data_IF_586904279425
#
_entry.id   IF_586904279425
#
_cell.length_a   1.000
_cell.length_b   1.000
_cell.length_c   1.000
_cell.angle_alpha   90.00
_cell.angle_beta   90.00
_cell.angle_gamma   90.00
#
_symmetry.space_group_name_H-M   'P 1'
#
loop_
_entity.id
_entity.type
_entity.pdbx_description
1 polymer ?
#
# COMPACT_ATOMS: atom_id res chain seq x y z
N UNK A 1 1.53 -37.45 -0.94
CA UNK A 1 1.52 -36.16 -1.52
C UNK A 1 0.33 -35.07 -1.61
N UNK A 2 0.18 -34.13 -1.53
CA UNK A 2 -0.92 -33.35 -1.51
C UNK A 2 -0.84 -32.24 -3.21
N UNK A 3 -0.90 -32.47 -4.34
CA UNK A 3 -0.85 -31.94 -5.29
C UNK A 3 -1.61 -30.64 -5.52
N UNK A 4 -1.13 -29.70 -5.84
CA UNK A 4 -1.41 -28.70 -6.31
C UNK A 4 -2.59 -28.86 -7.45
N UNK A 5 -4.03 -28.32 -7.06
CA UNK A 5 -4.94 -28.12 -7.96
C UNK A 5 -4.99 -27.05 -8.59
N UNK A 6 -3.91 -27.24 -10.30
CA UNK A 6 -3.97 -26.81 -11.34
C UNK A 6 -4.98 -25.61 -11.34
N UNK A 7 -6.58 -26.11 -11.39
CA UNK A 7 -7.60 -25.20 -11.89
C UNK A 7 -7.66 -24.10 -10.96
N UNK A 8 -7.50 -23.87 -9.70
CA UNK A 8 -7.39 -23.03 -9.06
C UNK A 8 -6.23 -22.05 -8.88
N UNK A 9 -4.89 -22.67 -9.49
CA UNK A 9 -3.65 -21.87 -9.17
C UNK A 9 -2.98 -20.96 -10.20
N UNK A 10 -3.96 -21.59 -12.07
CA UNK A 10 -3.88 -21.48 -12.90
C UNK A 10 -3.75 -19.96 -13.31
N UNK A 11 -4.88 -19.16 -12.49
CA UNK A 11 -4.98 -17.65 -12.75
C UNK A 11 -3.67 -16.80 -12.12
N UNK A 12 -3.30 -17.57 -10.98
CA UNK A 12 -2.00 -16.46 -10.61
C UNK A 12 -1.02 -16.66 -11.43
N UNK A 13 -0.77 -15.44 -12.13
CA UNK A 13 0.89 -15.56 -12.79
C UNK A 13 1.52 -15.20 -12.00
N UNK A 14 2.73 -14.84 -12.14
CA UNK A 14 3.87 -14.22 -10.81
C UNK A 14 4.07 -13.09 -12.12
N UNK A 15 5.26 -12.39 -11.73
CA UNK A 15 5.31 -11.06 -12.43
C UNK A 15 6.81 -10.86 -11.66
N UNK A 16 7.78 -10.99 -12.62
CA UNK A 16 9.28 -10.21 -12.27
C UNK A 16 9.29 -8.98 -12.15
N UNK A 17 10.09 -8.15 -11.99
CA UNK A 17 10.16 -7.02 -11.49
C UNK A 17 11.47 -5.68 -12.36
N UNK A 18 11.98 -7.11 -13.02
CA UNK A 18 13.21 -7.14 -14.15
C UNK A 18 13.10 -5.93 -15.38
N UNK A 19 12.15 -6.12 -15.82
CA UNK A 19 11.84 -4.99 -16.78
C UNK A 19 10.76 -3.96 -15.91
N UNK A 20 11.42 -2.98 -15.33
CA UNK A 20 9.78 -1.53 -14.58
C UNK A 20 9.58 -0.98 -15.49
N UNK A 21 8.06 -0.75 -15.53
CA UNK A 21 7.57 0.07 -16.38
C UNK A 21 8.30 1.72 -16.28
N UNK A 22 7.93 2.19 -17.64
CA UNK A 22 9.00 3.52 -17.85
C UNK A 22 7.69 4.29 -17.58
N UNK A 23 6.91 4.26 -18.54
CA UNK A 23 5.18 5.37 -18.62
C UNK A 23 4.25 4.76 -17.87
N UNK A 24 3.17 5.87 -17.73
CA UNK A 24 1.94 5.36 -17.47
C UNK A 24 1.34 4.48 -18.40
N UNK A 25 1.38 4.02 -19.85
CA UNK A 25 0.75 3.28 -20.30
C UNK A 25 1.56 1.90 -19.99
N UNK A 26 2.78 1.69 -19.41
CA UNK A 26 3.50 0.34 -19.31
C UNK A 26 3.00 -0.11 -18.13
N UNK A 27 2.43 0.43 -17.19
CA UNK A 27 1.89 0.23 -16.09
C UNK A 27 0.98 -0.46 -15.96
N UNK A 28 1.43 -1.79 -14.96
CA UNK A 28 0.66 -3.42 -15.45
C UNK A 28 -0.49 -3.18 -14.01
N UNK A 29 -2.29 -4.12 -14.24
CA UNK A 29 -3.04 -4.00 -13.53
C UNK A 29 -3.04 -5.38 -13.60
N UNK A 30 -2.74 -6.25 -12.71
CA UNK A 30 -3.29 -7.91 -12.71
C UNK A 30 -4.66 -8.26 -11.80
N UNK A 31 -5.45 -8.70 -12.12
CA UNK A 31 -7.02 -8.82 -11.80
C UNK A 31 -6.68 -10.58 -11.75
N UNK A 32 -6.74 -10.68 -10.17
CA UNK A 32 -6.71 -12.27 -9.50
C UNK A 32 -8.14 -12.84 -9.34
N UNK A 33 -8.08 -13.50 -8.84
CA UNK A 33 -9.18 -14.02 -8.61
C UNK A 33 -10.34 -12.90 -6.55
N UNK A 34 -9.02 -13.24 -6.14
CA UNK A 34 -9.07 -12.82 -4.89
C UNK A 34 -8.32 -11.36 -4.68
N UNK A 35 -7.63 -10.59 -5.61
CA UNK A 35 -6.68 -9.62 -5.39
C UNK A 35 -6.61 -9.01 -6.53
N UNK A 36 -6.71 -7.63 -6.57
CA UNK A 36 -5.69 -6.97 -7.64
C UNK A 36 -4.43 -6.53 -7.24
N UNK A 37 -3.27 -6.69 -8.20
CA UNK A 37 -1.77 -6.03 -8.20
C UNK A 37 -1.76 -5.38 -9.09
N UNK A 38 -1.42 -3.93 -8.94
CA UNK A 38 -0.80 -2.67 -9.95
C UNK A 38 0.71 -2.42 -9.67
N UNK A 39 1.66 -2.53 -10.74
CA UNK A 39 2.89 -2.35 -10.72
C UNK A 39 2.63 -1.11 -11.65
N UNK A 40 3.11 -0.06 -10.90
CA UNK A 40 3.52 1.18 -11.27
C UNK A 40 4.68 1.54 -12.16
N UNK A 41 5.18 3.00 -12.89
CA UNK A 41 5.98 3.41 -13.38
C UNK A 41 7.01 3.01 -12.51
N UNK A 42 8.86 3.73 -12.51
CA UNK A 42 9.38 4.41 -11.70
C UNK A 42 8.98 5.74 -11.62
N UNK A 43 9.76 6.12 -11.03
CA UNK A 43 9.40 7.29 -9.83
C UNK A 43 10.47 7.91 -8.75
N UNK A 44 11.64 9.15 -9.52
CA UNK A 44 12.89 9.63 -8.94
C UNK A 44 12.75 9.76 -7.24
N UNK A 45 11.43 10.48 -6.33
CA UNK A 45 11.08 10.09 -4.90
C UNK A 45 9.98 9.04 -4.49
N UNK A 46 10.21 8.90 -3.40
CA UNK A 46 9.00 8.06 -2.14
C UNK A 46 7.96 8.99 -2.16
N UNK A 47 8.25 10.27 -2.61
CA UNK A 47 7.53 11.40 -2.11
C UNK A 47 6.49 11.49 -3.16
N UNK A 48 7.24 11.59 -4.60
CA UNK A 48 6.26 11.44 -6.15
C UNK A 48 5.18 10.57 -6.58
N UNK A 49 5.99 9.42 -6.27
CA UNK A 49 5.15 8.20 -6.02
C UNK A 49 3.89 8.07 -5.12
N UNK A 50 4.25 8.89 -4.07
CA UNK A 50 2.75 9.03 -3.04
C UNK A 50 1.94 10.09 -3.57
N UNK A 51 2.30 11.17 -3.97
CA UNK A 51 1.94 12.46 -4.82
C UNK A 51 0.56 11.76 -5.68
N UNK A 52 1.50 10.62 -6.89
CA UNK A 52 0.67 10.20 -7.84
C UNK A 52 -0.68 9.46 -7.20
N UNK A 53 -2.16 10.41 -8.33
CA UNK A 53 -3.32 9.67 -8.25
C UNK A 53 -3.51 8.25 -8.53
N UNK A 54 -2.91 7.87 -9.22
CA UNK A 54 -3.20 6.12 -9.99
C UNK A 54 -2.82 5.56 -8.55
N UNK A 55 -1.39 5.57 -8.31
CA UNK A 55 -0.95 4.92 -7.02
C UNK A 55 -1.91 4.72 -5.65
N UNK A 56 -2.84 6.03 -5.63
CA UNK A 56 -3.16 5.98 -4.49
C UNK A 56 -4.48 5.79 -4.41
N UNK A 57 -4.59 6.06 -5.34
CA UNK A 57 -6.83 5.75 -5.65
C UNK A 57 -6.68 4.32 -5.72
N UNK A 58 -8.20 3.78 -5.14
CA UNK A 58 -8.38 2.67 -5.14
C UNK A 58 -9.54 2.17 -5.79
N UNK A 59 -9.30 1.17 -6.39
CA UNK A 59 -10.35 0.47 -7.31
C UNK A 59 -11.39 -0.25 -6.86
N UNK A 60 -12.11 -0.98 -6.56
CA UNK A 60 -12.64 -2.14 -6.65
C UNK A 60 -12.36 -3.14 -7.24
N UNK A 61 -11.98 -4.52 -6.86
CA UNK A 61 -11.39 -5.58 -7.70
C UNK A 61 -12.69 -6.23 -8.37
N UNK A 62 -14.16 -6.11 -8.21
CA UNK A 62 -15.07 -6.54 -8.54
C UNK A 62 -16.01 -5.52 -9.57
N UNK A 63 -16.15 -4.17 -9.29
CA UNK A 63 -16.81 -3.50 -9.97
C UNK A 63 -15.82 -2.31 -11.15
N UNK A 64 -15.18 -2.12 -10.54
CA UNK A 64 -14.12 -1.49 -11.00
C UNK A 64 -13.88 0.09 -10.69
N UNK A 65 -15.41 0.37 -9.80
CA UNK A 65 -15.66 1.69 -9.47
C UNK A 65 -14.59 2.31 -8.86
N UNK A 66 -14.01 3.31 -8.49
CA UNK A 66 -13.32 4.14 -7.31
C UNK A 66 -13.97 4.33 -6.48
N UNK A 67 -13.36 3.95 -5.33
CA UNK A 67 -13.69 3.96 -3.93
C UNK A 67 -12.90 4.87 -3.40
N UNK A 68 -14.29 5.08 -2.20
CA UNK A 68 -13.67 6.51 -1.08
C UNK A 68 -13.07 5.48 0.18
N UNK A 69 -12.00 6.29 0.25
CA UNK A 69 -11.11 6.04 1.50
C UNK A 69 -11.66 6.51 2.81
N UNK A 70 -11.93 4.86 3.57
CA UNK A 70 -12.72 5.62 4.65
C UNK A 70 -11.26 5.44 5.56
N UNK A 71 -10.35 5.01 5.51
CA UNK A 71 -8.73 5.54 6.13
C UNK A 71 -7.90 5.49 5.07
N UNK A 72 -7.15 6.92 4.86
CA UNK A 72 -6.22 7.30 3.78
C UNK A 72 -4.90 6.20 4.44
N UNK A 73 -4.19 6.57 3.29
CA UNK A 73 -2.41 5.66 3.44
C UNK A 73 -1.88 6.19 4.64
N UNK A 74 -2.05 4.80 5.18
CA UNK A 74 -0.85 5.58 6.40
C UNK A 74 0.36 4.67 6.63
N UNK A 75 1.96 5.03 7.10
CA UNK A 75 2.72 4.57 6.63
C UNK A 75 2.93 3.48 8.00
N UNK A 76 3.04 1.68 7.17
CA UNK A 76 2.97 0.14 8.46
C UNK A 76 4.24 -0.39 7.83
N UNK A 77 4.89 -0.05 9.04
CA UNK A 77 6.78 -0.56 8.53
C UNK A 77 7.38 0.07 8.00
N UNK A 78 8.88 -0.51 7.26
CA UNK A 78 9.39 0.69 7.29
C UNK A 78 9.63 1.06 5.19
N UNK A 79 8.74 0.71 4.65
CA UNK A 79 8.38 0.45 3.07
C UNK A 79 7.00 -0.02 2.36
N UNK A 80 6.01 0.26 3.38
CA UNK A 80 4.38 0.21 2.92
C UNK A 80 3.38 0.99 3.96
N UNK A 81 2.51 0.64 3.04
CA UNK A 81 1.50 1.78 3.34
C UNK A 81 0.07 1.05 3.53
N UNK A 82 -1.01 1.01 4.12
CA UNK A 82 -2.27 0.36 4.33
C UNK A 82 -3.15 1.35 4.35
N UNK A 83 -4.15 1.28 3.62
CA UNK A 83 -5.61 1.40 3.29
C UNK A 83 -6.52 1.40 3.85
N UNK A 84 -8.19 1.69 4.20
CA UNK A 84 -8.95 1.40 4.25
C UNK A 84 -9.61 1.96 3.13
N UNK A 85 -10.46 1.33 2.25
CA UNK A 85 -11.77 1.86 1.43
C UNK A 85 -13.09 1.00 1.21
N UNK A 86 -13.88 2.09 1.09
CA UNK A 86 -15.51 1.05 0.65
C UNK A 86 -15.67 1.35 -0.81
N UNK A 87 -16.09 0.32 -1.33
CA UNK A 87 -16.97 -0.02 -1.96
C UNK A 87 -18.86 0.06 -1.78
N UNK A 88 -19.65 1.31 -2.57
CA UNK A 88 -21.09 0.90 -2.38
C UNK A 88 -21.85 -0.42 -2.31
N UNK A 89 -21.03 -1.11 -3.34
CA UNK A 89 -22.08 -2.53 -3.94
C UNK A 89 -21.06 -3.77 -3.41
N UNK A 90 -19.96 -3.43 -3.44
CA UNK A 90 -18.75 -4.57 -2.80
C UNK A 90 -18.27 -4.91 -1.16
N UNK A 91 -18.70 -3.84 -0.57
CA UNK A 91 -17.69 -3.69 0.71
C UNK A 91 -17.01 -3.15 0.93
N UNK A 92 -15.42 -3.55 2.06
CA UNK A 92 -14.63 -3.04 2.23
C UNK A 92 -13.21 -3.33 1.49
N UNK A 93 -12.41 -3.01 1.33
CA UNK A 93 -11.49 -3.11 0.55
C UNK A 93 -10.14 -2.97 1.35
N UNK A 94 -8.71 -3.50 1.66
CA UNK A 94 -7.89 -3.42 2.37
C UNK A 94 -6.46 -2.83 0.71
N UNK A 95 -6.07 -1.62 1.15
CA UNK A 95 -4.96 -1.26 0.32
C UNK A 95 -3.54 -1.90 0.98
N UNK A 96 -2.58 -2.29 0.66
CA UNK A 96 -1.07 -2.97 0.78
C UNK A 96 -0.67 -1.71 -0.29
N UNK A 97 0.20 -1.03 -0.27
CA UNK A 97 1.20 -0.37 -1.39
C UNK A 97 3.07 -0.65 -0.74
N UNK A 98 3.40 -0.92 -1.32
CA UNK A 98 5.01 -1.34 -1.06
C UNK A 98 5.89 -0.60 -1.94
N UNK A 99 6.67 0.38 -1.32
CA UNK A 99 7.32 1.17 -2.26
C UNK A 99 9.18 0.27 -2.31
N UNK A 100 9.04 0.07 -3.57
CA UNK A 100 10.79 -0.72 -3.91
C UNK A 100 11.89 0.11 -4.36
N UNK A 101 13.06 0.08 -3.97
CA UNK A 101 13.80 0.87 -4.96
C UNK A 101 14.17 -0.14 -6.25
N UNK A 102 14.94 0.65 -7.46
CA UNK A 102 15.43 0.34 -8.89
C UNK A 102 16.51 0.40 -8.36
N UNK A 103 17.35 -0.06 -9.61
CA UNK A 103 18.79 -0.54 -9.63
C UNK A 103 19.49 0.77 -9.84
N UNK A 104 18.82 2.06 -10.67
CA UNK A 104 18.81 3.25 -10.57
C UNK A 104 18.67 3.94 -9.61
N UNK A 105 18.47 3.86 -8.56
CA UNK A 105 17.75 4.86 -7.24
C UNK A 105 16.75 4.93 -6.97
N UNK A 106 15.81 5.01 -8.26
CA UNK A 106 14.73 5.63 -8.23
C UNK A 106 13.73 4.55 -7.94
N UNK A 107 12.09 4.52 -7.52
CA UNK A 107 11.61 3.54 -6.66
C UNK A 107 10.46 3.35 -7.63
N UNK A 108 9.70 2.47 -7.76
CA UNK A 108 7.73 1.92 -8.15
C UNK A 108 7.56 1.33 -6.95
N UNK A 109 6.50 1.35 -6.98
CA UNK A 109 5.33 0.26 -6.31
C UNK A 109 4.75 -0.37 -6.74
N UNK A 110 4.39 -1.50 -5.89
CA UNK A 110 3.47 -2.43 -5.59
C UNK A 110 2.17 -2.22 -4.85
N UNK A 111 1.22 -2.01 -5.47
CA UNK A 111 0.11 -1.99 -4.87
C UNK A 111 -0.65 -2.92 -4.72
N UNK A 112 -1.22 -3.57 -3.45
CA UNK A 112 -1.89 -5.00 -3.51
C UNK A 112 -3.82 -4.75 -3.13
N UNK A 113 -4.60 -4.56 -3.64
CA UNK A 113 -6.13 -4.38 -3.08
C UNK A 113 -6.83 -5.98 -3.32
N UNK A 114 -7.44 -6.04 -1.86
CA UNK A 114 -8.01 -6.89 -1.44
C UNK A 114 -9.53 -7.26 -1.15
N UNK A 115 -10.52 -7.45 -1.03
CA UNK A 115 -11.84 -7.65 -0.15
C UNK A 115 -11.58 -7.78 1.46
N UNK A 116 -12.06 -7.47 2.22
CA UNK A 116 -12.22 -7.94 3.44
C UNK A 116 -13.43 -7.53 4.58
N UNK A 117 -13.57 -7.94 5.51
CA UNK A 117 -14.61 -8.09 6.22
C UNK A 117 -14.28 -7.18 7.37
N UNK A 118 -15.46 -7.40 7.93
CA UNK A 118 -15.10 -6.30 8.83
C UNK A 118 -14.12 -6.00 10.28
N UNK A 119 -13.83 -7.67 10.49
CA UNK A 119 -12.63 -7.76 11.30
C UNK A 119 -10.96 -7.59 10.76
N UNK A 120 -10.77 -7.59 9.80
CA UNK A 120 -9.89 -7.43 8.81
C UNK A 120 -9.96 -5.70 8.74
N UNK A 121 -10.90 -5.20 8.42
CA UNK A 121 -11.04 -3.99 8.72
C UNK A 121 -10.90 -2.70 9.89
N UNK A 122 -10.89 -3.79 11.00
CA UNK A 122 -10.31 -3.37 12.89
C UNK A 122 -9.59 -3.95 12.59
N UNK A 123 -8.62 -4.67 12.28
CA UNK A 123 -7.24 -5.03 12.71
C UNK A 123 -6.30 -3.66 12.01
N UNK A 124 -6.50 -3.43 10.61
CA UNK A 124 -6.34 -1.60 9.63
C UNK A 124 -6.73 -1.06 10.87
N UNK A 125 -7.41 -0.40 11.22
CA UNK A 125 -7.70 0.86 12.51
C UNK A 125 -7.18 0.54 13.50
N UNK A 126 -6.69 -0.62 14.48
CA UNK A 126 -5.72 -0.75 15.05
C UNK A 126 -4.34 -0.78 15.08
N UNK A 127 -3.90 -1.21 13.43
CA UNK A 127 -2.61 -1.13 13.23
C UNK A 127 -2.47 0.56 12.90
N UNK A 128 -3.44 1.66 12.24
CA UNK A 128 -3.46 2.88 11.84
C UNK A 128 -2.79 3.51 13.82
N UNK A 129 -4.15 3.23 14.48
CA UNK A 129 -3.96 3.71 16.09
C UNK A 129 -2.53 3.46 16.73
N UNK A 130 -1.81 2.10 16.18
CA UNK A 130 -0.45 1.42 17.12
C UNK A 130 0.32 2.85 16.44
N UNK A 131 0.61 2.63 14.94
CA UNK A 131 1.43 3.56 14.38
C UNK A 131 0.97 5.06 14.76
N UNK A 132 -0.01 5.86 15.25
CA UNK A 132 -0.41 7.21 16.08
C UNK A 132 0.34 6.90 16.92
N UNK A 133 0.24 6.16 17.84
CA UNK A 133 1.11 6.03 18.95
C UNK A 133 2.24 6.29 19.22
N UNK A 134 2.92 4.97 18.68
CA UNK A 134 4.29 5.23 18.46
C UNK A 134 5.12 6.59 17.62
N UNK A 135 4.41 7.47 16.42
CA UNK A 135 4.49 8.60 16.27
C UNK A 135 4.91 9.69 17.56
N UNK A 136 3.62 9.72 18.08
CA UNK A 136 3.48 10.55 18.96
C UNK A 136 4.13 10.51 20.40
N UNK A 137 5.02 9.26 21.09
CA UNK A 137 5.79 8.83 21.27
C UNK A 137 7.21 9.70 21.27
N UNK A 138 7.71 8.86 19.91
CA UNK A 138 8.80 9.99 18.97
C UNK A 138 8.92 10.76 19.25
N UNK A 139 7.68 11.83 19.08
CA UNK A 139 7.89 13.32 19.39
C UNK A 139 7.80 13.89 20.13
N UNK A 140 7.63 12.90 21.54
CA UNK A 140 7.46 13.35 22.62
C UNK A 140 9.16 13.24 23.29
N UNK A 141 9.91 12.51 22.71
CA UNK A 141 10.75 12.09 23.23
C UNK A 141 12.13 13.41 22.45
N UNK A 142 11.42 13.89 21.10
CA UNK A 142 12.63 14.50 20.37
C UNK A 142 12.02 15.86 21.04
N UNK A 143 11.05 16.48 21.47
CA UNK A 143 10.62 17.88 22.11
C UNK A 143 11.35 17.60 23.75
N UNK A 144 11.60 16.54 24.23
CA UNK A 144 12.30 16.39 25.43
C UNK A 144 14.00 16.96 25.17
N UNK A 145 14.88 16.15 24.50
CA UNK A 145 15.73 16.09 23.63
C UNK A 145 15.87 17.76 23.74
N UNK A 146 15.35 17.85 22.31
CA UNK A 146 15.71 19.72 22.29
C UNK A 146 15.08 20.68 23.19
N UNK A 147 14.42 20.57 24.21
CA UNK A 147 14.30 21.50 25.91
C UNK A 147 16.17 20.71 26.72
N UNK A 148 16.30 19.59 26.52
CA UNK A 148 17.55 19.17 27.58
C UNK A 148 19.08 20.35 26.84
N UNK A 149 18.73 20.10 25.55
CA UNK A 149 20.14 20.72 24.90
C UNK A 149 19.99 22.12 24.61
N UNK A 150 18.75 22.64 24.95
CA UNK A 150 18.66 24.21 25.69
C UNK A 150 18.83 24.96 26.66
N UNK A 151 19.02 23.79 27.75
CA UNK A 151 19.39 24.12 29.00
C UNK A 151 20.94 23.86 29.71
N UNK A 152 21.24 23.20 28.37
CA UNK A 152 22.61 22.67 28.50
C UNK A 152 23.06 23.73 27.38
N UNK A 153 23.06 24.76 26.50
CA UNK A 153 23.67 25.67 26.00
C UNK A 153 23.37 26.76 26.54
#
# INVERSE_FOLDING_TARGET
MKCLDWEKVQPYISIDYYRLPQNRKEEVVLRFPKYTKYVSRVFETREDAIADRKVTDMVCTVCQKTMKKKIRWFPSGQRAYLCLSSCKDHGLHKGKMRIKKAENGQVFVVKTIKPVNEEGAAEISLKKEEERKKRNERNRQKRLERKKHKKEA
#
